data_IF_450153543532
#
_entry.id   IF_450153543532
#
_cell.length_a   1.000
_cell.length_b   1.000
_cell.length_c   1.000
_cell.angle_alpha   90.00
_cell.angle_beta   90.00
_cell.angle_gamma   90.00
#
_symmetry.space_group_name_H-M   'P 1'
#
loop_
_entity.id
_entity.type
_entity.pdbx_description
1 polymer ?
#
# COMPACT_ATOMS: atom_id res chain seq x y z
N UNK A 1 9.66 -20.88 -1.23
CA UNK A 1 8.50 -19.75 -1.48
C UNK A 1 6.93 -20.07 -1.63
N UNK A 2 6.49 -20.18 -1.00
CA UNK A 2 4.81 -20.38 -0.93
C UNK A 2 4.52 -19.22 -2.45
N UNK A 3 5.27 -18.45 -2.97
CA UNK A 3 4.48 -17.66 -4.49
C UNK A 3 3.53 -16.44 -3.99
N UNK A 4 3.34 -16.24 -2.97
CA UNK A 4 3.22 -15.15 -2.28
C UNK A 4 3.75 -13.68 -2.88
N UNK A 5 4.79 -13.49 -2.64
CA UNK A 5 5.70 -12.14 -3.26
C UNK A 5 5.64 -12.10 -4.85
N UNK A 6 5.60 -13.42 -5.49
CA UNK A 6 5.74 -13.37 -6.79
C UNK A 6 4.13 -12.92 -7.25
N UNK A 7 3.51 -13.17 -6.96
CA UNK A 7 1.97 -12.91 -7.02
C UNK A 7 2.01 -11.95 -7.03
N UNK A 8 2.56 -10.82 -5.79
CA UNK A 8 2.28 -9.23 -5.46
C UNK A 8 3.08 -8.55 -6.57
N UNK A 9 4.42 -9.11 -6.97
CA UNK A 9 5.17 -8.75 -7.76
C UNK A 9 4.27 -8.77 -9.35
N UNK A 10 4.25 -9.41 -9.61
CA UNK A 10 2.96 -9.50 -11.19
C UNK A 10 1.65 -8.37 -10.60
N UNK A 11 1.10 -8.41 -10.15
CA UNK A 11 -0.28 -7.61 -9.44
C UNK A 11 0.21 -6.07 -9.58
N UNK A 12 1.61 -5.89 -8.94
CA UNK A 12 2.63 -4.45 -8.47
C UNK A 12 2.68 -4.22 -10.21
N UNK A 13 3.17 -5.17 -10.81
CA UNK A 13 3.70 -4.63 -12.44
C UNK A 13 5.25 -4.37 -12.38
N UNK A 14 6.08 -5.31 -10.80
CA UNK A 14 7.06 -5.10 -10.92
C UNK A 14 7.88 -6.76 -11.85
N UNK A 15 6.98 -7.59 -11.69
CA UNK A 15 7.47 -8.59 -12.59
C UNK A 15 6.31 -8.72 -13.77
N UNK A 16 6.84 -8.75 -15.07
CA UNK A 16 6.03 -8.51 -16.33
C UNK A 16 5.73 -9.63 -17.06
N UNK A 17 6.52 -11.16 -16.53
CA UNK A 17 6.81 -12.37 -17.61
C UNK A 17 5.59 -13.25 -16.59
N UNK A 18 4.38 -13.43 -17.40
CA UNK A 18 3.38 -14.57 -16.42
C UNK A 18 2.83 -15.08 -17.46
N UNK A 19 2.09 -16.69 -17.37
CA UNK A 19 1.01 -16.99 -18.07
C UNK A 19 -0.09 -17.24 -17.38
N UNK A 20 -1.47 -16.79 -17.98
CA UNK A 20 -2.67 -16.40 -17.33
C UNK A 20 -3.40 -15.14 -17.41
N UNK A 21 -4.44 -14.75 -17.04
CA UNK A 21 -5.04 -13.97 -17.17
C UNK A 21 -5.05 -13.11 -15.66
N UNK A 22 -5.17 -11.61 -15.48
CA UNK A 22 -5.64 -10.45 -14.84
C UNK A 22 -7.33 -10.09 -15.03
N UNK A 23 -8.00 -10.24 -14.14
CA UNK A 23 -9.70 -9.79 -14.56
C UNK A 23 -9.72 -8.40 -13.35
N UNK A 24 -9.65 -7.59 -13.87
CA UNK A 24 -10.66 -6.42 -12.79
C UNK A 24 -12.07 -6.23 -13.29
N UNK A 25 -13.24 -6.36 -12.23
CA UNK A 25 -14.46 -6.25 -12.16
C UNK A 25 -14.45 -6.67 -14.05
N UNK A 26 -14.08 -8.01 -13.84
CA UNK A 26 -14.77 -9.59 -15.10
C UNK A 26 -14.19 -8.48 -16.03
N UNK A 27 -12.98 -8.19 -16.22
CA UNK A 27 -12.25 -7.19 -17.49
C UNK A 27 -11.11 -8.02 -17.62
N UNK A 28 -10.42 -8.52 -18.73
CA UNK A 28 -8.99 -8.61 -18.84
C UNK A 28 -8.28 -7.48 -18.55
N UNK A 29 -7.11 -7.45 -17.83
CA UNK A 29 -5.95 -5.92 -17.71
C UNK A 29 -4.81 -6.75 -17.58
N UNK A 30 -3.68 -6.02 -19.02
CA UNK A 30 -2.39 -6.33 -18.61
C UNK A 30 -1.75 -4.98 -17.33
N UNK A 31 -0.76 -6.18 -17.02
CA UNK A 31 0.05 -5.04 -16.04
C UNK A 31 1.60 -5.76 -16.13
N UNK A 32 2.45 -4.34 -17.02
CA UNK A 32 3.23 -4.95 -17.21
C UNK A 32 4.61 -4.17 -16.62
N UNK A 33 4.23 -2.97 -15.92
CA UNK A 33 4.98 -1.85 -15.27
C UNK A 33 4.08 -1.31 -13.87
N UNK A 34 4.75 -1.27 -13.07
CA UNK A 34 4.71 -0.37 -11.89
C UNK A 34 3.56 0.99 -12.03
N UNK A 35 3.94 1.08 -13.21
CA UNK A 35 3.01 2.44 -13.47
C UNK A 35 1.33 2.14 -13.71
N UNK A 36 1.54 1.36 -14.46
CA UNK A 36 0.24 0.63 -15.29
C UNK A 36 -0.71 0.22 -13.96
N UNK A 37 -0.17 -0.48 -13.23
CA UNK A 37 -0.79 -1.44 -11.37
C UNK A 37 -1.28 0.20 -10.77
N UNK A 38 -0.48 1.19 -10.61
CA UNK A 38 -0.63 2.19 -10.41
C UNK A 38 -1.79 2.93 -11.09
N UNK A 39 -2.22 3.23 -12.38
CA UNK A 39 -3.01 3.57 -13.46
C UNK A 39 -4.74 2.88 -12.66
N UNK A 40 -4.02 1.14 -12.85
CA UNK A 40 -5.71 0.87 -12.79
C UNK A 40 -5.70 0.71 -11.26
N UNK A 41 -5.29 1.64 -9.94
CA UNK A 41 -5.61 1.94 -8.70
C UNK A 41 -5.04 0.37 -7.88
N UNK A 42 -4.05 0.01 -8.44
CA UNK A 42 -3.22 -0.98 -8.14
C UNK A 42 -2.21 -0.66 -6.95
N UNK A 43 -2.15 -0.33 -5.27
CA UNK A 43 -0.68 -0.24 -5.20
C UNK A 43 -0.33 -1.18 -3.82
N UNK A 44 0.66 -1.38 -3.84
CA UNK A 44 1.37 -2.06 -3.08
C UNK A 44 2.60 -1.39 -1.96
N UNK A 45 2.26 -1.75 -0.62
CA UNK A 45 3.18 -1.60 0.43
C UNK A 45 3.80 -2.51 0.83
N UNK A 46 5.22 -2.62 0.53
CA UNK A 46 5.80 -3.54 0.95
C UNK A 46 6.49 -3.16 2.25
N UNK A 47 7.22 -4.65 3.11
CA UNK A 47 7.49 -5.16 4.16
C UNK A 47 8.80 -3.86 4.42
N UNK A 48 9.73 -3.56 3.67
CA UNK A 48 10.70 -2.69 3.84
C UNK A 48 9.93 -1.37 3.59
N UNK A 49 10.00 -0.87 4.39
CA UNK A 49 9.06 0.37 4.38
C UNK A 49 10.31 1.62 4.19
N UNK A 50 11.48 1.59 4.20
CA UNK A 50 12.49 2.45 4.37
C UNK A 50 13.19 2.32 2.70
N UNK A 51 13.25 1.30 1.92
CA UNK A 51 13.36 1.80 0.59
C UNK A 51 12.13 1.97 -0.05
N UNK A 52 11.37 2.24 0.24
CA UNK A 52 10.32 2.71 -1.00
C UNK A 52 10.02 4.42 0.00
N UNK A 53 10.48 5.00 0.93
CA UNK A 53 11.02 6.26 0.97
C UNK A 53 12.12 6.86 0.69
N UNK A 54 11.80 8.35 0.40
CA UNK A 54 13.32 9.35 -0.36
C UNK A 54 13.79 9.77 1.17
N UNK A 55 14.97 9.58 1.66
CA UNK A 55 15.54 10.22 2.40
C UNK A 55 15.73 11.82 2.37
N UNK A 56 16.05 12.26 3.53
CA UNK A 56 16.33 14.22 2.70
C UNK A 56 14.95 14.49 2.32
N UNK A 57 13.64 14.12 2.28
CA UNK A 57 12.37 15.27 2.03
C UNK A 57 11.30 14.83 2.85
N UNK A 58 10.56 15.57 3.07
CA UNK A 58 9.48 15.50 4.33
C UNK A 58 8.51 14.26 3.98
N UNK A 59 7.42 14.33 5.18
CA UNK A 59 6.46 13.37 5.25
C UNK A 59 5.55 13.94 4.16
N UNK A 60 5.09 14.94 3.71
CA UNK A 60 4.26 15.27 2.62
C UNK A 60 4.80 15.26 1.25
N UNK A 61 6.24 15.79 0.72
CA UNK A 61 6.71 15.49 -0.28
C UNK A 61 6.64 13.85 -0.30
N UNK A 62 7.00 12.90 0.50
CA UNK A 62 7.03 11.37 0.42
C UNK A 62 5.55 11.35 0.08
N UNK A 63 4.79 11.24 0.68
CA UNK A 63 3.27 11.10 0.57
C UNK A 63 2.91 11.38 -1.40
N UNK A 64 3.62 13.10 -1.94
CA UNK A 64 2.98 13.17 -2.93
C UNK A 64 4.22 12.83 -4.51
N UNK A 65 4.88 11.91 -3.52
CA UNK A 65 6.09 11.91 -4.42
C UNK A 65 5.91 11.28 -5.84
N UNK A 66 4.76 10.38 -6.31
CA UNK A 66 4.21 10.05 -7.19
C UNK A 66 3.83 11.54 -8.39
N UNK A 67 3.16 12.50 -7.60
CA UNK A 67 2.67 13.23 -8.45
C UNK A 67 3.52 14.60 -8.51
N UNK A 68 4.81 14.66 -7.54
CA UNK A 68 6.20 15.40 -7.89
C UNK A 68 6.86 15.02 -9.32
N UNK A 69 7.00 13.41 -9.70
CA UNK A 69 7.85 12.77 -10.84
C UNK A 69 6.78 12.60 -11.81
N UNK A 70 5.17 13.21 -11.89
CA UNK A 70 4.67 13.53 -13.05
C UNK A 70 4.94 14.97 -13.38
N UNK A 71 4.46 14.49 -15.23
CA UNK A 71 5.22 15.66 -16.30
C UNK A 71 4.13 16.36 -15.97
N UNK A 72 4.24 17.40 -16.17
CA UNK A 72 3.54 18.71 -15.94
C UNK A 72 2.96 19.35 -14.52
N UNK A 73 3.48 18.80 -13.67
CA UNK A 73 3.04 19.03 -12.37
C UNK A 73 3.35 20.12 -11.84
N UNK A 74 2.50 21.27 -11.57
CA UNK A 74 3.06 22.61 -11.33
C UNK A 74 3.11 22.88 -9.44
N UNK A 75 4.56 22.79 -9.36
CA UNK A 75 4.75 22.88 -8.23
C UNK A 75 4.34 23.94 -7.32
N UNK A 76 3.85 23.68 -6.31
CA UNK A 76 3.38 24.84 -5.01
C UNK A 76 3.27 24.21 -3.56
N UNK A 77 4.28 24.76 -2.66
CA UNK A 77 4.23 24.13 -1.32
C UNK A 77 2.57 24.22 -0.58
N UNK A 78 1.85 25.25 -0.90
CA UNK A 78 0.51 25.22 0.12
C UNK A 78 -0.09 24.24 -0.49
N UNK A 79 -0.01 24.11 -1.73
CA UNK A 79 -0.89 22.91 -2.15
C UNK A 79 -0.51 21.39 -1.75
N UNK A 80 0.76 21.51 -1.69
CA UNK A 80 1.27 19.99 -1.44
C UNK A 80 1.19 19.54 -0.46
N UNK A 81 1.51 21.03 0.90
CA UNK A 81 1.04 20.48 2.01
C UNK A 81 -0.35 20.00 2.50
N UNK A 82 -1.16 20.56 1.70
CA UNK A 82 -2.48 20.64 2.10
C UNK A 82 -3.12 19.08 1.76
N UNK A 83 -2.92 18.80 0.12
CA UNK A 83 -2.57 17.54 -0.39
C UNK A 83 -2.39 16.46 0.85
N UNK A 84 -1.26 16.44 1.16
CA UNK A 84 -0.87 15.61 2.32
C UNK A 84 -1.27 15.19 3.58
N UNK A 85 -1.94 16.83 3.60
CA UNK A 85 -2.94 16.18 5.35
C UNK A 85 -3.72 15.86 4.82
N UNK A 86 -4.47 15.93 3.60
CA UNK A 86 -5.66 15.52 3.00
C UNK A 86 -5.55 13.95 3.23
N UNK A 87 -4.66 13.53 2.49
CA UNK A 87 -3.98 11.95 2.27
C UNK A 87 -4.09 11.39 3.45
N UNK A 88 -3.25 11.92 5.07
CA UNK A 88 -3.49 11.94 6.25
C UNK A 88 -4.90 11.83 6.61
N UNK A 89 -5.61 12.46 6.77
CA UNK A 89 -6.62 12.73 7.37
C UNK A 89 -7.95 11.54 6.94
N UNK A 90 -7.96 11.15 5.75
CA UNK A 90 -8.32 9.74 5.15
C UNK A 90 -8.62 8.75 5.71
N UNK A 91 -7.14 8.47 6.45
CA UNK A 91 -6.37 7.69 7.66
C UNK A 91 -6.82 7.75 9.06
N UNK A 92 -6.98 8.79 9.27
CA UNK A 92 -7.00 9.54 10.96
C UNK A 92 -5.52 9.83 11.46
N UNK A 93 -4.61 9.88 10.65
CA UNK A 93 -3.51 10.21 11.23
C UNK A 93 -3.27 11.37 11.15
N UNK A 94 -2.55 12.06 12.41
CA UNK A 94 -1.99 13.29 12.88
C UNK A 94 -0.92 13.52 12.81
N UNK A 95 0.22 13.67 11.62
CA UNK A 95 1.42 13.59 11.17
C UNK A 95 1.72 15.03 10.82
N UNK A 96 2.78 15.89 11.12
CA UNK A 96 3.21 17.09 10.66
C UNK A 96 4.07 16.62 9.44
N UNK A 97 3.59 16.87 8.26
CA UNK A 97 3.52 17.26 6.99
C UNK A 97 5.34 17.20 6.41
N UNK A 98 5.71 18.44 7.36
CA UNK A 98 6.86 18.99 7.13
C UNK A 98 8.06 18.26 7.93
N UNK A 99 7.98 17.47 8.75
CA UNK A 99 8.57 16.71 9.07
C UNK A 99 9.55 15.66 8.40
N UNK A 100 10.70 15.68 9.03
CA UNK A 100 11.75 15.26 8.01
C UNK A 100 11.31 13.21 8.05
N UNK A 101 11.80 12.73 7.18
CA UNK A 101 11.37 11.44 7.10
C UNK A 101 11.97 10.68 8.15
N UNK A 102 13.30 11.05 8.28
CA UNK A 102 14.30 10.14 8.40
C UNK A 102 13.51 10.22 10.16
N UNK A 103 13.08 10.65 11.13
CA UNK A 103 13.18 11.35 12.33
C UNK A 103 11.58 10.74 12.53
N UNK A 104 10.84 10.24 11.39
CA UNK A 104 9.49 9.03 11.69
C UNK A 104 10.07 7.92 12.25
N UNK A 105 9.35 7.77 13.36
CA UNK A 105 9.00 6.00 13.48
C UNK A 105 8.79 5.06 12.22
N UNK A 106 8.96 4.09 12.90
CA UNK A 106 8.44 2.91 11.56
C UNK A 106 7.19 3.06 11.12
N UNK A 107 6.26 2.76 12.46
CA UNK A 107 4.58 3.09 11.71
C UNK A 107 4.33 4.29 11.45
N UNK A 108 5.22 5.48 11.92
CA UNK A 108 5.13 6.96 11.13
C UNK A 108 5.33 6.46 9.96
N UNK A 109 6.34 6.45 9.24
CA UNK A 109 6.90 5.58 7.68
C UNK A 109 5.98 5.23 7.03
N UNK A 110 5.40 4.18 7.67
CA UNK A 110 4.36 2.82 7.30
C UNK A 110 3.10 3.57 6.78
N UNK A 111 2.62 4.63 7.73
CA UNK A 111 1.32 6.09 7.41
C UNK A 111 1.51 6.50 6.66
N UNK A 112 2.98 7.13 6.16
CA UNK A 112 3.19 7.65 4.92
C UNK A 112 3.03 7.07 3.76
N UNK A 113 3.47 5.64 3.61
CA UNK A 113 3.28 5.00 2.59
C UNK A 113 1.79 4.68 2.20
N UNK A 114 0.98 4.26 3.60
CA UNK A 114 -0.52 4.09 2.91
C UNK A 114 -1.14 5.47 2.72
N UNK A 115 -0.86 6.84 2.94
CA UNK A 115 -0.94 8.10 2.66
C UNK A 115 -0.64 8.31 0.98
N UNK A 116 0.36 7.70 0.85
CA UNK A 116 0.99 8.19 -0.34
C UNK A 116 0.15 7.11 -1.35
N UNK A 117 -0.24 5.40 -1.21
CA UNK A 117 -0.78 4.90 -2.52
C UNK A 117 -2.69 5.86 -1.66
N UNK A 118 -3.23 6.33 -1.16
CA UNK A 118 -4.21 6.90 -0.71
C UNK A 118 -4.20 8.54 -1.64
N UNK A 119 -3.16 9.57 -2.47
CA UNK A 119 -2.82 10.39 -2.57
C UNK A 119 -3.08 10.09 -3.90
N UNK A 120 -3.20 8.50 -4.47
CA UNK A 120 -3.41 8.38 -6.01
C UNK A 120 -5.03 7.48 -5.56
N UNK A 121 -5.24 7.43 -7.06
CA UNK A 121 -6.84 6.60 -6.93
C UNK A 121 -6.81 5.08 -6.65
N UNK A 122 -6.57 5.35 -5.74
CA UNK A 122 -6.60 3.45 -4.97
C UNK A 122 -7.75 2.61 -5.07
N UNK A 123 -7.66 2.05 -5.50
CA UNK A 123 -9.15 0.43 -5.48
C UNK A 123 -8.87 -0.52 -4.90
N UNK A 124 -7.40 -0.91 -4.89
CA UNK A 124 -6.89 -2.11 -3.92
C UNK A 124 -5.26 -1.88 -3.79
N UNK A 125 -5.04 -2.13 -2.46
CA UNK A 125 -4.52 -1.92 -1.35
C UNK A 125 -3.41 -3.09 -1.53
N UNK A 126 -2.44 -3.59 -1.68
CA UNK A 126 -1.70 -4.84 -1.43
C UNK A 126 -0.79 -4.14 -0.33
N UNK A 127 -0.71 -5.25 0.88
CA UNK A 127 -0.08 -4.73 2.20
C UNK A 127 1.41 -6.42 2.39
N UNK A 128 2.05 -6.03 2.53
CA UNK A 128 2.84 -7.41 2.31
C UNK A 128 3.58 -7.32 3.70
N UNK A 129 3.13 -8.51 4.56
CA UNK A 129 3.41 -8.66 6.12
C UNK A 129 4.03 -6.97 7.15
N UNK A 130 2.86 -6.21 6.80
CA UNK A 130 2.82 -4.92 7.26
C UNK A 130 2.73 -4.68 8.66
N UNK A 131 2.51 -6.14 9.49
CA UNK A 131 2.55 -5.48 10.77
C UNK A 131 3.92 -6.62 11.37
N UNK A 132 5.07 -6.99 10.08
CA UNK A 132 6.11 -7.59 11.30
C UNK A 132 7.11 -7.14 11.71
N UNK A 133 6.99 -6.01 11.08
CA UNK A 133 8.27 -4.42 12.48
C UNK A 133 7.49 -3.85 13.54
N UNK A 134 6.51 -4.04 13.79
CA UNK A 134 5.06 -3.17 14.51
C UNK A 134 4.88 -4.14 16.03
N UNK A 135 4.94 -2.90 17.06
CA UNK A 135 3.98 -3.80 17.84
C UNK A 135 2.84 -4.28 18.27
N UNK A 136 1.97 -4.62 19.41
CA UNK A 136 0.73 -5.31 19.51
C UNK A 136 0.19 -3.84 19.33
N UNK A 137 0.27 -2.68 19.89
CA UNK A 137 -0.71 -1.54 19.71
C UNK A 137 -0.60 -0.71 18.24
N UNK A 138 0.67 -0.61 17.27
CA UNK A 138 1.20 -0.53 16.25
C UNK A 138 0.04 -1.07 15.37
N UNK A 139 0.16 -2.66 15.27
CA UNK A 139 -0.62 -3.77 14.25
C UNK A 139 -2.36 -3.11 14.84
N UNK A 140 -2.54 -2.88 16.22
CA UNK A 140 -4.60 -2.67 16.02
C UNK A 140 -4.77 -1.27 15.85
N UNK A 141 -3.65 -0.63 15.50
CA UNK A 141 -4.20 0.88 14.89
C UNK A 141 -4.31 0.63 13.45
N UNK A 142 -2.83 -0.10 12.81
CA UNK A 142 -3.21 -0.03 11.25
C UNK A 142 -4.59 -1.09 11.09
N UNK A 143 -4.88 -2.39 12.23
CA UNK A 143 -6.07 -2.79 11.60
C UNK A 143 -7.14 -1.77 11.48
N UNK A 144 -7.37 -0.87 12.41
CA UNK A 144 -7.61 0.65 12.02
C UNK A 144 -8.46 1.09 10.88
N UNK A 145 -7.32 1.49 10.54
CA UNK A 145 -7.07 2.17 9.40
C UNK A 145 -7.67 1.35 8.33
N UNK A 146 -7.17 -0.22 7.89
CA UNK A 146 -7.49 -0.70 7.10
C UNK A 146 -8.76 -1.13 6.67
N UNK A 147 -9.98 -1.24 8.10
CA UNK A 147 -10.94 -1.24 8.13
C UNK A 147 -11.65 -0.20 7.70
N UNK A 148 -11.33 1.13 8.04
CA UNK A 148 -11.82 1.82 7.61
C UNK A 148 -11.51 2.35 5.76
N UNK A 149 -10.48 1.25 5.51
CA UNK A 149 -10.30 1.75 3.64
C UNK A 149 -11.58 0.64 3.27
N UNK A 150 -11.65 -0.51 3.85
CA UNK A 150 -12.61 -1.45 3.25
C UNK A 150 -13.85 -0.81 3.34
N UNK A 151 -14.01 -0.10 4.75
CA UNK A 151 -15.34 0.63 4.36
C UNK A 151 -15.93 1.81 3.68
N UNK A 152 -14.64 2.33 3.23
CA UNK A 152 -14.75 3.22 1.79
C UNK A 152 -14.71 2.31 0.66
N UNK A 153 -14.62 1.27 0.51
CA UNK A 153 -14.92 0.38 -0.99
C UNK A 153 -13.73 -0.34 -1.13
N UNK A 154 -12.40 0.08 -0.91
CA UNK A 154 -10.98 -0.25 -0.95
C UNK A 154 -10.49 -1.70 -0.66
N UNK A 155 -10.57 -2.60 -1.67
CA UNK A 155 -9.62 -3.99 -1.66
C UNK A 155 -8.82 -3.57 -0.93
N UNK A 156 -8.62 -4.53 -0.41
CA UNK A 156 -7.40 -4.95 1.32
C UNK A 156 -6.80 -6.45 0.18
N UNK A 157 -5.71 -6.57 -0.08
CA UNK A 157 -5.19 -8.29 0.38
C UNK A 157 -3.96 -7.78 0.90
N UNK A 158 -4.26 -8.64 2.27
CA UNK A 158 -3.52 -8.62 3.25
C UNK A 158 -2.52 -10.00 3.41
N UNK A 159 -1.28 -9.34 3.25
CA UNK A 159 -0.36 -10.65 3.49
C UNK A 159 0.46 -10.76 5.27
N UNK A 160 0.01 -12.11 5.51
CA UNK A 160 0.79 -12.27 7.15
C UNK A 160 0.87 -13.74 7.15
N UNK A 161 2.14 -14.16 7.68
CA UNK A 161 1.69 -15.46 8.30
C UNK A 161 1.61 -15.56 10.28
N UNK A 162 0.43 -14.80 10.28
CA UNK A 162 -0.12 -14.72 11.75
C UNK A 162 -1.21 -14.34 12.09
N UNK A 163 -1.84 -15.96 11.91
CA UNK A 163 -3.12 -16.29 10.86
C UNK A 163 -4.05 -15.60 11.97
N UNK A 164 -3.71 -15.17 13.38
CA UNK A 164 -4.85 -14.76 14.33
C UNK A 164 -4.72 -13.23 13.78
N UNK A 165 -4.00 -12.31 13.25
CA UNK A 165 -4.16 -11.42 11.99
C UNK A 165 -4.95 -11.33 11.27
N UNK A 166 -4.69 -12.25 10.52
CA UNK A 166 -5.74 -12.76 8.93
C UNK A 166 -7.25 -12.80 9.79
N UNK A 167 -7.13 -13.27 10.64
CA UNK A 167 -8.52 -13.86 11.13
C UNK A 167 -9.62 -12.36 11.88
N UNK A 168 -8.66 -11.29 12.23
CA UNK A 168 -8.95 -10.30 12.88
C UNK A 168 -9.60 -9.24 11.27
N UNK A 169 -8.77 -9.41 10.49
CA UNK A 169 -9.29 -8.26 9.42
C UNK A 169 -9.17 -8.84 8.14
N UNK A 170 -9.53 -10.20 8.11
CA UNK A 170 -9.79 -10.56 6.45
C UNK A 170 -11.09 -11.37 6.51
N UNK A 171 -12.01 -11.02 5.59
CA UNK A 171 -13.17 -11.76 5.13
C UNK A 171 -12.90 -12.89 4.69
N UNK A 172 -12.02 -12.92 3.55
CA UNK A 172 -11.76 -14.34 3.07
C UNK A 172 -10.00 -14.61 3.20
N UNK A 173 -9.85 -15.56 3.69
CA UNK A 173 -8.54 -15.91 3.65
C UNK A 173 -8.28 -17.51 2.75
N UNK A 174 -7.09 -16.64 1.56
CA UNK A 174 -6.61 -18.14 0.58
C UNK A 174 -5.07 -18.33 0.83
N UNK A 175 -4.87 -19.50 0.94
CA UNK A 175 -3.89 -20.57 1.37
C UNK A 175 -2.81 -20.68 0.13
N UNK A 176 -1.59 -20.35 0.06
CA UNK A 176 -0.47 -21.26 -1.32
C UNK A 176 0.42 -21.36 -0.36
N UNK A 177 0.81 -22.53 -1.19
CA UNK A 177 1.61 -23.83 -0.46
C UNK A 177 2.09 -24.19 -2.52
N UNK A 178 3.70 -23.75 -1.95
CA UNK A 178 4.69 -24.22 -3.31
C UNK A 178 3.87 -23.53 -4.15
N UNK A 179 3.71 -22.51 -4.55
CA UNK A 179 3.18 -21.60 -5.81
C UNK A 179 1.46 -22.53 -6.00
N UNK A 180 0.91 -23.09 -5.65
CA UNK A 180 -0.62 -23.55 -5.75
C UNK A 180 -1.36 -23.21 -4.69
N UNK A 181 -2.87 -22.60 -5.13
CA UNK A 181 -3.95 -22.60 -3.84
C UNK A 181 -4.56 -23.53 -3.69
N UNK A 182 -4.42 -24.15 -2.30
CA UNK A 182 -5.04 -24.94 -1.21
C UNK A 182 -5.88 -25.01 -0.71
N UNK A 183 -6.56 -23.52 -0.17
CA UNK A 183 -7.94 -23.36 0.28
C UNK A 183 -7.91 -22.21 0.19
N UNK A 184 -9.34 -22.31 0.22
CA UNK A 184 -10.34 -20.52 0.43
C UNK A 184 -11.17 -20.72 1.74
N UNK A 185 -10.86 -19.73 2.78
CA UNK A 185 -12.11 -20.26 4.13
C UNK A 185 -12.16 -18.64 4.32
#
# INVERSE_FOLDING_TARGET
GAGKSTLMAILSGAHSHYSGEILLDGQPVSIRTPREAKQLGIHLVQQEVDVALVPGLSVGENILLDHLASPGYRFNWATLWQQARQALAQLDVHLDVKKRIETCTLAEKQQVLLARALSHHCRFLILDEPTAPLDQHESERLFTVVRRLQAQGIGVVFISHRIHELKAICDTLTVLRDGDRKSVV
#
